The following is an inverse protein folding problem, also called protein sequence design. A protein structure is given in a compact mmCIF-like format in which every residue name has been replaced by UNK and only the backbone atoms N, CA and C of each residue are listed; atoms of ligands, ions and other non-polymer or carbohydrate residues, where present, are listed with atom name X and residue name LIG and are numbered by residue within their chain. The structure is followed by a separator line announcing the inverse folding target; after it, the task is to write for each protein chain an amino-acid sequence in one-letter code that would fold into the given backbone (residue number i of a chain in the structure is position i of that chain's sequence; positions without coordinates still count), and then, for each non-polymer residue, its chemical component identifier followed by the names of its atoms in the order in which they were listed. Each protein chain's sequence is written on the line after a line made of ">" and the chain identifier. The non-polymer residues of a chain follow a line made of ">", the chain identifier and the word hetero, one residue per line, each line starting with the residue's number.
data_IF_061950529450
#
_entry.id   IF_061950529450
#
_cell.length_a   1.000
_cell.length_b   1.000
_cell.length_c   1.000
_cell.angle_alpha   90.00
_cell.angle_beta   90.00
_cell.angle_gamma   90.00
#
_symmetry.space_group_name_H-M   'P 1'
#
loop_
_entity.id
_entity.type
_entity.pdbx_description
1 polymer ?
#
# COMPACT_ATOMS: atom_id res chain seq x y z
N UNK A 1 -0.21 20.77 20.51
CA UNK A 1 1.09 21.16 20.78
C UNK A 1 1.73 22.24 19.66
N UNK A 2 1.40 23.27 20.05
CA UNK A 2 2.02 24.32 19.06
C UNK A 2 3.64 24.49 19.87
N UNK A 3 4.26 23.90 18.51
CA UNK A 3 5.84 23.91 18.92
C UNK A 3 6.14 25.65 18.85
N UNK A 4 7.03 26.22 19.64
CA UNK A 4 7.56 27.51 19.78
C UNK A 4 9.04 27.26 18.77
N UNK A 5 9.32 27.54 17.74
CA UNK A 5 10.39 27.40 16.85
C UNK A 5 10.02 27.13 15.43
N UNK A 6 11.09 27.00 14.62
CA UNK A 6 10.92 26.11 13.43
C UNK A 6 11.35 24.66 13.27
N UNK A 7 10.75 24.01 13.39
CA UNK A 7 10.07 22.59 13.51
C UNK A 7 10.62 21.95 12.09
N UNK A 8 11.19 20.80 11.86
CA UNK A 8 11.49 19.93 11.03
C UNK A 8 10.89 18.30 11.30
N UNK A 9 9.66 17.99 10.55
CA UNK A 9 9.50 16.22 11.05
C UNK A 9 9.12 15.66 9.93
N UNK A 10 8.71 14.40 9.98
CA UNK A 10 7.99 13.13 9.00
C UNK A 10 6.32 12.94 9.73
N UNK A 11 6.11 13.02 8.40
CA UNK A 11 4.23 13.09 8.68
C UNK A 11 3.95 12.36 7.73
N UNK A 12 2.82 11.34 7.63
CA UNK A 12 1.98 10.91 6.32
C UNK A 12 1.62 12.18 5.79
N UNK A 13 1.05 11.85 4.16
CA UNK A 13 0.33 12.90 3.11
C UNK A 13 -0.98 12.95 3.45
N UNK A 14 -1.66 12.05 4.62
CA UNK A 14 -2.75 12.62 4.63
C UNK A 14 -2.97 13.65 5.36
N UNK A 15 -2.17 14.06 6.47
CA UNK A 15 -2.09 15.57 7.04
C UNK A 15 -1.60 16.40 6.35
N UNK A 16 -0.86 16.67 4.93
CA UNK A 16 -0.46 17.57 4.33
C UNK A 16 -1.29 17.74 3.24
N UNK A 17 -2.02 16.75 2.82
CA UNK A 17 -2.61 17.23 1.39
C UNK A 17 -4.30 18.20 1.68
N UNK A 18 -4.71 18.89 0.69
CA UNK A 18 -5.44 19.74 0.44
C UNK A 18 -6.84 19.11 0.84
N UNK A 19 -7.06 18.07 1.39
CA UNK A 19 -8.47 17.55 1.36
C UNK A 19 -8.71 17.45 3.02
N UNK A 20 -7.60 16.29 3.72
CA UNK A 20 -7.48 16.14 5.19
C UNK A 20 -6.78 17.29 5.89
N UNK A 21 -5.80 17.81 5.36
CA UNK A 21 -5.39 18.86 6.23
C UNK A 21 -6.31 19.85 7.20
N UNK A 22 -7.15 20.19 5.99
CA UNK A 22 -8.10 20.88 6.82
C UNK A 22 -9.34 20.59 7.98
N UNK A 23 -9.62 19.14 7.86
CA UNK A 23 -10.31 18.38 9.05
C UNK A 23 -8.94 18.60 9.86
N UNK A 24 -7.96 18.60 10.52
CA UNK A 24 -7.02 18.42 11.42
C UNK A 24 -6.26 19.63 11.51
N UNK A 25 -6.59 19.95 12.91
CA UNK A 25 -6.74 21.58 13.88
C UNK A 25 -5.20 21.97 13.61
N UNK A 26 -3.95 21.01 14.14
CA UNK A 26 -2.85 21.75 13.57
C UNK A 26 -2.11 21.63 12.26
N UNK A 27 -2.66 20.67 11.45
CA UNK A 27 -2.27 21.14 9.96
C UNK A 27 -3.13 22.05 9.79
N UNK A 28 -4.24 22.46 9.64
CA UNK A 28 -5.11 23.59 9.20
C UNK A 28 -3.82 24.92 9.99
N UNK A 29 -4.14 25.14 10.78
CA UNK A 29 -3.56 26.31 12.05
C UNK A 29 -2.28 26.56 11.04
N UNK A 30 -1.36 25.61 10.71
CA UNK A 30 0.16 25.21 10.53
C UNK A 30 0.39 25.72 8.83
N UNK A 31 -0.26 25.48 8.46
CA UNK A 31 -0.45 24.88 6.39
C UNK A 31 1.10 24.52 5.90
N UNK A 32 0.94 23.62 7.11
CA UNK A 32 2.32 22.38 6.56
C UNK A 32 3.13 22.48 5.29
N UNK A 33 4.03 23.44 5.18
CA UNK A 33 4.73 23.28 3.92
C UNK A 33 5.86 21.73 4.13
N UNK A 34 5.97 21.01 3.14
CA UNK A 34 6.40 20.07 2.71
C UNK A 34 7.52 20.13 1.88
N UNK A 35 8.85 19.40 2.20
CA UNK A 35 9.71 20.04 1.65
C UNK A 35 9.63 18.92 0.18
N UNK A 36 10.34 19.32 -0.89
CA UNK A 36 10.65 18.51 -1.76
C UNK A 36 12.29 18.19 -1.66
N UNK A 37 12.28 16.84 -2.26
CA UNK A 37 13.83 16.28 -2.06
C UNK A 37 14.26 15.78 -3.26
N UNK A 38 15.49 15.80 -3.67
CA UNK A 38 16.62 15.25 -4.60
C UNK A 38 15.92 13.66 -5.08
N UNK A 39 15.40 13.55 -5.91
CA UNK A 39 15.84 12.13 -6.44
C UNK A 39 17.22 12.02 -6.47
N UNK A 40 18.32 10.83 -6.06
CA UNK A 40 19.30 10.91 -6.39
C UNK A 40 19.48 10.67 -8.02
N UNK A 41 18.89 9.36 -8.42
CA UNK A 41 18.75 9.10 -9.80
C UNK A 41 18.85 10.27 -10.99
N UNK A 42 17.68 10.28 -10.54
CA UNK A 42 17.18 11.23 -11.63
C UNK A 42 17.69 12.88 -11.28
N UNK A 43 18.37 13.54 -10.47
CA UNK A 43 18.88 14.44 -10.32
C UNK A 43 17.79 15.70 -10.04
N UNK A 44 16.57 15.20 -10.02
CA UNK A 44 15.18 16.36 -9.89
C UNK A 44 14.94 16.63 -8.80
N UNK A 45 14.57 17.50 -8.50
CA UNK A 45 14.07 17.82 -7.09
C UNK A 45 12.28 17.33 -7.00
N UNK A 46 12.30 16.67 -6.24
CA UNK A 46 10.19 15.85 -6.25
C UNK A 46 9.66 16.58 -5.08
N UNK A 47 8.01 17.11 -5.28
CA UNK A 47 7.66 16.81 -4.06
C UNK A 47 6.79 15.79 -3.68
N UNK A 48 6.15 15.60 -2.68
CA UNK A 48 5.60 14.24 -2.26
C UNK A 48 4.05 14.04 -3.08
N UNK A 49 4.06 14.16 -3.62
CA UNK A 49 2.65 13.93 -4.64
C UNK A 49 2.61 12.35 -4.17
N UNK A 50 0.92 12.01 -4.30
CA UNK A 50 0.73 10.43 -4.26
C UNK A 50 1.51 9.96 -5.57
N UNK A 51 1.45 10.68 -7.02
CA UNK A 51 1.63 10.35 -8.01
C UNK A 51 3.83 10.10 -8.17
N UNK A 52 4.30 10.94 -7.64
CA UNK A 52 5.34 10.95 -7.57
C UNK A 52 6.03 9.25 -5.89
N UNK A 53 5.17 9.17 -5.51
CA UNK A 53 5.55 7.92 -4.44
C UNK A 53 4.97 6.62 -5.26
N UNK A 54 3.84 6.25 -6.24
CA UNK A 54 3.64 5.71 -7.08
C UNK A 54 4.62 5.06 -7.87
N UNK A 55 5.17 6.18 -8.99
CA UNK A 55 6.09 6.14 -9.71
C UNK A 55 7.61 5.43 -9.13
N UNK A 56 7.71 5.71 -7.54
CA UNK A 56 8.97 5.52 -6.99
C UNK A 56 8.25 3.76 -6.76
N UNK A 57 7.13 3.24 -6.08
CA UNK A 57 6.94 2.34 -6.04
C UNK A 57 6.79 1.00 -6.80
N UNK A 58 6.11 1.64 -8.29
CA UNK A 58 6.33 0.88 -9.33
C UNK A 58 8.10 0.53 -10.29
N UNK A 59 8.89 0.76 -9.47
CA UNK A 59 10.02 0.62 -10.13
C UNK A 59 10.54 -0.83 -8.72
N UNK A 60 9.69 -1.31 -8.26
CA UNK A 60 9.70 -2.83 -7.40
C UNK A 60 8.56 -3.56 -8.28
N UNK A 61 9.39 -5.03 -8.67
CA UNK A 61 8.83 -6.03 -9.52
C UNK A 61 7.72 -6.77 -8.26
N UNK A 62 6.23 -7.32 -8.92
CA UNK A 62 5.88 -8.46 -8.19
C UNK A 62 6.37 -9.66 -7.85
N UNK A 63 5.90 -10.44 -6.70
CA UNK A 63 6.65 -12.06 -6.76
C UNK A 63 5.20 -12.78 -7.69
N UNK A 64 6.37 -13.15 -8.99
CA UNK A 64 5.64 -13.66 -9.96
C UNK A 64 5.86 -15.52 -10.16
N UNK A 65 6.74 -15.88 -8.63
CA UNK A 65 6.96 -17.28 -8.85
C UNK A 65 6.60 -17.74 -7.24
N UNK A 66 5.84 -19.03 -7.13
CA UNK A 66 5.68 -19.52 -5.65
C UNK A 66 6.75 -19.83 -4.61
N UNK A 67 8.14 -19.62 -5.19
CA UNK A 67 9.54 -19.50 -4.18
C UNK A 67 9.42 -18.50 -3.62
N UNK A 68 8.69 -16.99 -4.33
CA UNK A 68 8.84 -15.64 -4.07
C UNK A 68 7.30 -15.28 -3.54
N UNK A 69 6.40 -15.94 -4.18
CA UNK A 69 4.84 -15.83 -4.04
C UNK A 69 4.64 -16.23 -2.04
N UNK A 70 5.19 -16.94 -1.57
CA UNK A 70 5.19 -17.86 -0.50
C UNK A 70 5.80 -17.00 0.60
N UNK A 71 6.87 -15.97 0.22
CA UNK A 71 7.41 -15.16 1.61
C UNK A 71 6.57 -13.90 1.64
N UNK A 72 6.02 -13.38 2.43
CA UNK A 72 5.15 -12.29 2.87
C UNK A 72 5.85 -10.89 2.67
N UNK A 73 6.66 -11.29 2.81
CA UNK A 73 7.76 -10.05 3.28
C UNK A 73 8.18 -9.19 1.47
N UNK A 74 7.80 -10.00 0.43
CA UNK A 74 7.90 -10.10 -1.02
C UNK A 74 6.71 -9.48 -1.73
N UNK A 75 5.62 -9.31 -0.94
CA UNK A 75 4.25 -8.61 -1.09
C UNK A 75 4.74 -6.97 -0.46
N UNK A 76 5.69 -6.68 0.43
CA UNK A 76 6.21 -5.46 0.41
C UNK A 76 7.21 -4.59 -0.35
N UNK A 77 6.72 -3.77 -1.23
CA UNK A 77 7.87 -3.35 -2.00
C UNK A 77 8.39 -2.06 -0.73
N UNK A 78 10.08 -2.58 -0.95
CA UNK A 78 10.89 -1.92 -0.04
C UNK A 78 11.44 -0.84 -1.10
N UNK A 79 11.24 0.64 -1.07
CA UNK A 79 11.51 1.39 -1.80
C UNK A 79 12.31 2.34 -1.79
N UNK A 80 13.77 1.41 -1.71
CA UNK A 80 14.64 2.37 -1.17
C UNK A 80 15.85 3.16 -2.05
N UNK A 81 15.66 4.29 -2.47
CA UNK A 81 16.65 4.97 -3.47
C UNK A 81 16.00 4.54 -4.84
N UNK A 82 15.19 5.21 -4.98
CA UNK A 82 13.76 4.86 -6.22
C UNK A 82 14.75 5.41 -7.61
N UNK A 83 14.46 5.11 -8.33
CA UNK A 83 15.22 5.52 -9.91
C UNK A 83 14.53 6.57 -10.50
N UNK A 84 13.51 6.20 -10.36
CA UNK A 84 12.35 7.42 -10.91
C UNK A 84 11.26 7.63 -9.38
N UNK A 85 10.46 8.82 -9.51
CA UNK A 85 9.66 9.10 -8.29
C UNK A 85 10.25 10.06 -6.96
N UNK A 86 9.40 10.02 -5.94
CA UNK A 86 10.01 10.90 -4.86
C UNK A 86 10.27 9.82 -3.83
N UNK A 87 12.09 10.41 -3.30
CA UNK A 87 13.19 9.57 -2.91
C UNK A 87 12.26 8.56 -1.39
N UNK A 88 11.42 9.25 -0.98
CA UNK A 88 10.73 8.68 0.52
C UNK A 88 9.05 8.45 0.16
N UNK A 89 9.65 7.44 0.03
CA UNK A 89 8.31 6.39 -0.75
C UNK A 89 7.89 5.21 0.31
N UNK A 90 6.83 4.61 0.54
CA UNK A 90 6.62 3.35 1.04
C UNK A 90 4.79 3.29 0.16
N UNK A 91 4.79 1.62 1.22
CA UNK A 91 3.43 0.82 1.73
C UNK A 91 2.73 1.28 2.46
N UNK A 92 1.91 0.78 2.74
CA UNK A 92 0.73 0.28 3.95
C UNK A 92 0.42 -0.72 3.68
N UNK A 93 0.40 -1.84 4.84
CA UNK A 93 0.26 -3.13 4.70
C UNK A 93 -1.24 -3.70 5.30
N UNK A 94 -1.89 -4.70 4.34
CA UNK A 94 -3.62 -5.19 5.28
C UNK A 94 -2.74 -6.67 5.48
N UNK A 95 -2.70 -7.02 6.80
CA UNK A 95 -1.86 -7.82 7.05
C UNK A 95 -3.22 -9.39 7.23
N UNK A 96 -3.48 -10.62 6.80
CA UNK A 96 -4.65 -11.29 7.03
C UNK A 96 -4.32 -12.62 6.68
N UNK A 97 -5.22 -13.11 7.35
CA UNK A 97 -5.00 -15.08 7.24
C UNK A 97 -5.17 -15.57 6.11
N UNK A 98 -5.06 -17.10 5.44
CA UNK A 98 -5.34 -17.69 4.21
C UNK A 98 -6.49 -18.03 4.59
N UNK A 99 -6.34 -18.85 5.70
CA UNK A 99 -7.67 -19.73 6.62
C UNK A 99 -8.69 -19.03 7.35
N UNK A 100 -9.90 -19.03 7.24
CA UNK A 100 -10.79 -18.65 8.84
C UNK A 100 -11.82 -19.94 9.25
N UNK A 101 -12.15 -19.73 10.36
CA UNK A 101 -12.70 -20.97 10.78
C UNK A 101 -14.36 -20.35 10.36
N UNK A 102 -14.83 -19.39 10.35
CA UNK A 102 -16.00 -19.12 9.71
C UNK A 102 -16.21 -18.55 7.89
N UNK A 103 -16.80 -19.54 7.62
CA UNK A 103 -16.67 -19.10 5.81
C UNK A 103 -17.94 -17.76 5.69
N UNK A 104 -18.00 -17.21 6.12
CA UNK A 104 -18.63 -15.89 6.13
C UNK A 104 -17.45 -14.63 6.33
N UNK A 105 -16.76 -15.28 7.10
CA UNK A 105 -15.63 -14.00 6.98
C UNK A 105 -14.64 -14.40 5.99
N UNK A 106 -14.44 -15.62 5.51
CA UNK A 106 -13.26 -15.79 3.92
C UNK A 106 -14.02 -15.00 3.04
N UNK A 107 -15.99 -14.86 2.96
CA UNK A 107 -16.38 -14.13 2.00
C UNK A 107 -16.42 -12.97 2.08
N UNK A 108 -16.20 -12.39 3.46
CA UNK A 108 -16.32 -11.13 3.85
C UNK A 108 -15.01 -10.45 3.48
N UNK A 109 -13.77 -11.14 3.72
CA UNK A 109 -12.40 -10.48 3.20
C UNK A 109 -12.54 -10.36 2.14
N UNK A 110 -12.50 -11.34 1.26
CA UNK A 110 -12.41 -11.61 -0.19
C UNK A 110 -13.19 -10.31 -0.82
N UNK A 111 -14.51 -9.65 -0.01
CA UNK A 111 -15.12 -8.95 -1.09
C UNK A 111 -14.31 -7.60 -0.50
N UNK A 112 -14.28 -7.59 0.55
CA UNK A 112 -13.55 -5.92 1.27
C UNK A 112 -12.19 -5.65 0.28
N UNK A 113 -11.06 -7.20 -0.34
CA UNK A 113 -10.39 -6.86 -0.87
C UNK A 113 -10.48 -6.52 -2.15
N UNK A 114 -11.18 -6.95 -2.94
CA UNK A 114 -12.04 -7.28 -4.18
C UNK A 114 -12.59 -5.56 -4.43
N UNK A 115 -13.07 -5.27 -3.37
CA UNK A 115 -13.80 -3.67 -3.27
C UNK A 115 -12.16 -2.55 -3.17
N UNK A 116 -11.53 -3.30 -2.02
CA UNK A 116 -9.98 -2.05 -2.02
C UNK A 116 -9.24 -1.59 -3.34
N UNK A 117 -8.81 -3.23 -3.62
CA UNK A 117 -8.46 -3.13 -4.95
C UNK A 117 -8.85 -2.82 -6.46
N UNK A 118 -10.19 -2.35 -6.52
CA UNK A 118 -10.91 -2.01 -7.52
C UNK A 118 -11.79 -0.51 -7.85
N UNK A 119 -11.84 -0.51 -6.67
CA UNK A 119 -13.41 0.86 -6.70
C UNK A 119 -12.90 2.14 -5.77
N UNK A 120 -11.94 2.08 -5.39
CA UNK A 120 -11.68 3.42 -3.52
C UNK A 120 -10.47 4.32 -4.72
N UNK A 121 -10.41 4.40 -5.93
CA UNK A 121 -9.02 4.98 -6.44
C UNK A 121 -9.02 6.44 -5.49
N UNK A 122 -10.39 6.79 -6.58
CA UNK A 122 -10.44 8.40 -6.29
C UNK A 122 -10.68 8.86 -5.07
N UNK A 123 -10.72 8.03 -3.65
CA UNK A 123 -11.17 8.14 -2.41
C UNK A 123 -9.81 8.05 -1.99
N UNK A 124 -8.99 7.13 -2.54
CA UNK A 124 -7.75 7.04 -2.16
C UNK A 124 -6.38 8.50 -2.55
N UNK A 125 -6.71 8.77 -3.41
CA UNK A 125 -6.47 9.66 -4.10
C UNK A 125 -6.63 10.85 -3.10
N UNK A 126 -7.43 11.38 -2.95
CA UNK A 126 -8.17 12.26 -2.19
C UNK A 126 -7.38 12.64 -0.52
N UNK A 127 -7.39 11.32 0.03
CA UNK A 127 -6.41 10.81 1.27
C UNK A 127 -4.82 11.21 0.78
N UNK A 128 -4.08 11.45 -0.23
CA UNK A 128 -3.42 11.74 -0.33
C UNK A 128 -2.13 10.60 -0.87
N UNK A 129 -3.02 9.19 -0.87
CA UNK A 129 -2.29 8.12 -0.99
C UNK A 129 -2.44 8.02 -2.87
N UNK A 130 -1.73 7.09 -2.94
CA UNK A 130 -2.50 6.04 -4.38
C UNK A 130 -2.54 4.58 -4.25
N UNK A 131 -3.05 4.32 -5.17
CA UNK A 131 -3.66 2.51 -5.42
C UNK A 131 -2.63 2.43 -5.33
N UNK A 132 -1.84 0.61 -5.04
CA UNK A 132 -0.89 0.04 -5.75
C UNK A 132 -1.12 -0.32 -7.16
N UNK A 133 0.35 -0.29 -6.94
CA UNK A 133 1.04 -0.59 -8.65
C UNK A 133 0.08 -1.90 -9.32
N UNK A 134 0.49 -1.32 -10.71
CA UNK A 134 -0.39 -2.36 -11.40
C UNK A 134 0.09 -3.97 -11.55
N UNK A 135 1.15 -3.79 -11.17
CA UNK A 135 2.20 -5.76 -11.13
C UNK A 135 1.98 -5.91 -10.17
N UNK A 136 1.77 -5.51 -9.10
CA UNK A 136 1.36 -6.04 -7.24
C UNK A 136 -0.25 -6.52 -7.25
N UNK A 137 -0.94 -5.48 -8.63
CA UNK A 137 -2.49 -5.76 -8.21
C UNK A 137 -2.75 -6.76 -8.64
N UNK A 138 -2.34 -6.81 -10.18
CA UNK A 138 -2.55 -8.31 -10.84
C UNK A 138 -1.85 -9.49 -10.32
N UNK A 139 -0.43 -9.48 -9.68
CA UNK A 139 -0.49 -10.80 -8.62
C UNK A 139 -1.10 -10.96 -7.69
N UNK A 140 -1.62 -9.74 -7.06
CA UNK A 140 -2.34 -9.72 -5.83
C UNK A 140 -3.54 -10.52 -6.05
N UNK A 141 -4.53 -10.31 -7.31
CA UNK A 141 -5.99 -10.93 -7.82
C UNK A 141 -5.10 -12.36 -8.20
N UNK A 142 -4.37 -12.87 -8.64
CA UNK A 142 -4.09 -13.95 -9.12
C UNK A 142 -3.66 -14.92 -8.07
N UNK A 143 -3.14 -14.50 -6.93
CA UNK A 143 -2.36 -15.39 -5.77
C UNK A 143 -3.25 -15.25 -5.19
N UNK A 144 -4.24 -14.05 -4.49
CA UNK A 144 -4.67 -14.28 -3.00
C UNK A 144 -6.58 -14.37 -3.37
N UNK A 145 -6.68 -14.40 -4.72
CA UNK A 145 -8.32 -13.80 -4.62
C UNK A 145 -8.26 -14.91 -5.60
N UNK A 146 -8.10 -15.55 -6.95
CA UNK A 146 -8.27 -16.38 -7.89
C UNK A 146 -7.61 -17.67 -7.67
N UNK A 147 -6.38 -17.93 -7.67
CA UNK A 147 -5.88 -19.14 -7.93
C UNK A 147 -5.28 -19.09 -9.36
N UNK A 148 -4.81 -18.37 -9.80
CA UNK A 148 -4.64 -18.50 -11.06
C UNK A 148 -3.36 -19.15 -11.16
N UNK A 149 -2.39 -19.25 -10.96
CA UNK A 149 -1.30 -19.40 -10.54
C UNK A 149 -1.12 -21.07 -9.97
N UNK A 150 -2.23 -21.11 -9.78
CA UNK A 150 -1.97 -22.59 -9.10
C UNK A 150 -1.55 -22.93 -7.70
N UNK A 151 -0.86 -21.80 -7.06
CA UNK A 151 0.21 -21.66 -5.96
C UNK A 151 -0.64 -22.06 -4.36
N UNK A 152 -2.16 -22.20 -4.51
CA UNK A 152 -2.82 -21.96 -3.66
C UNK A 152 -2.83 -21.67 -1.98
N UNK A 153 -2.27 -20.52 -2.59
CA UNK A 153 -2.58 -19.26 -1.49
C UNK A 153 -3.39 -17.93 -1.93
N UNK A 154 -4.42 -18.41 -2.16
CA UNK A 154 -6.11 -17.57 -2.27
C UNK A 154 -6.90 -17.95 -0.72
N UNK A 155 -6.99 -16.59 -0.43
CA UNK A 155 -7.92 -16.69 0.75
C UNK A 155 -9.14 -18.02 0.74
N UNK A 156 -9.32 -18.86 1.89
CA UNK A 156 -10.21 -19.86 1.55
C UNK A 156 -9.65 -21.42 0.57
N UNK A 157 -8.54 -21.27 0.05
CA UNK A 157 -8.25 -22.66 -0.60
C UNK A 157 -8.82 -23.73 -0.23
N UNK A 158 -9.30 -24.69 -0.50
CA UNK A 158 -10.33 -25.65 0.12
C UNK A 158 -9.17 -26.96 0.20
N UNK A 159 -8.07 -26.52 -0.39
CA UNK A 159 -7.10 -27.80 0.57
C UNK A 159 -5.88 -27.43 1.16
N UNK A 160 -5.69 -26.09 1.26
CA UNK A 160 -4.83 -25.72 2.46
C UNK A 160 -5.40 -25.09 3.88
N UNK A 161 -6.69 -25.11 3.67
CA UNK A 161 -7.80 -24.49 4.90
C UNK A 161 -8.82 -25.64 5.19
N UNK A 162 -7.91 -26.58 5.25
CA UNK A 162 -8.87 -28.38 6.13
C UNK A 162 -7.93 -28.61 7.13
N UNK A 163 -8.40 -29.25 8.06
CA UNK A 163 -7.80 -29.55 9.23
C UNK A 163 -7.75 -28.98 10.37
N UNK A 164 -6.74 -29.55 11.11
CA UNK A 164 -6.44 -28.56 12.43
C UNK A 164 -5.22 -27.08 11.96
N UNK A 165 -5.75 -26.71 10.40
CA UNK A 165 -5.14 -25.51 10.13
C UNK A 165 -6.34 -24.75 10.09
N UNK A 166 -7.40 -24.54 11.03
CA UNK A 166 -8.21 -23.97 11.54
C UNK A 166 -7.96 -22.44 11.86
N UNK A 167 -8.16 -21.57 10.43
CA UNK A 167 -7.60 -19.78 10.67
C UNK A 167 -8.14 -19.65 12.17
N UNK A 168 -7.61 -18.07 12.59
CA UNK A 168 -8.43 -16.81 13.17
C UNK A 168 -9.50 -16.94 13.19
#
# INVERSE_FOLDING_TARGET
>A
MAQSGAAVGYLSPAYTNAFLAPSSSPAKANKLPVASLRNAATRTDLVPTFQNAALAAGTVAAPTTLVRARVQTNWVPIVSNPTLGYPISGTSEIILSQCYANPSATSSIVNFLNTHYHSNAALIHGYGFDVVPATFLSEIGNDFLSDTHGFRLNIGNAVVCTGPVQGR
#
